data_IF_820815998613
#
_entry.id   IF_820815998613
#
_cell.length_a   1.000
_cell.length_b   1.000
_cell.length_c   1.000
_cell.angle_alpha   90.00
_cell.angle_beta   90.00
_cell.angle_gamma   90.00
#
_symmetry.space_group_name_H-M   'P 1'
#
loop_
_entity.id
_entity.type
_entity.pdbx_description
1 polymer ?
#
# COMPACT_ATOMS: atom_id res chain seq x y z
N UNK A 1 -11.68 -46.87 -17.33
CA UNK A 1 -11.85 -46.45 -15.81
C UNK A 1 -11.08 -45.33 -16.17
N UNK A 2 -11.41 -43.89 -16.30
CA UNK A 2 -11.09 -43.06 -17.30
C UNK A 2 -9.99 -41.22 -17.20
N UNK A 3 -9.71 -41.35 -17.98
CA UNK A 3 -8.32 -40.35 -18.35
C UNK A 3 -8.76 -38.61 -18.02
N UNK A 4 -9.67 -38.40 -17.11
CA UNK A 4 -10.41 -37.48 -16.88
C UNK A 4 -9.51 -36.41 -15.34
N UNK A 5 -9.56 -37.38 -14.76
CA UNK A 5 -9.17 -37.04 -13.57
C UNK A 5 -7.63 -36.23 -13.69
N UNK A 6 -6.80 -36.13 -14.83
CA UNK A 6 -5.55 -35.96 -14.78
C UNK A 6 -5.70 -34.29 -15.13
N UNK A 7 -6.71 -33.94 -15.90
CA UNK A 7 -6.63 -32.32 -16.61
C UNK A 7 -7.44 -31.53 -15.46
N UNK A 8 -8.03 -31.81 -14.23
CA UNK A 8 -8.35 -30.68 -13.55
C UNK A 8 -7.31 -29.95 -12.76
N UNK A 9 -6.48 -30.50 -12.25
CA UNK A 9 -5.64 -30.41 -11.26
C UNK A 9 -4.21 -29.30 -12.05
N UNK A 10 -4.57 -28.72 -13.28
CA UNK A 10 -3.45 -28.18 -13.89
C UNK A 10 -4.02 -26.74 -14.25
N UNK A 11 -5.22 -26.54 -14.26
CA UNK A 11 -6.53 -25.67 -14.80
C UNK A 11 -6.32 -24.95 -13.36
N UNK A 12 -6.49 -25.51 -12.37
CA UNK A 12 -6.88 -24.73 -11.16
C UNK A 12 -5.20 -23.49 -10.68
N UNK A 13 -4.36 -24.48 -10.89
CA UNK A 13 -3.11 -23.78 -10.48
C UNK A 13 -2.73 -22.55 -11.40
N UNK A 14 -3.00 -22.82 -12.69
CA UNK A 14 -3.30 -21.40 -13.57
C UNK A 14 -4.20 -20.42 -13.24
N UNK A 15 -5.03 -20.93 -13.02
CA UNK A 15 -5.86 -19.58 -12.54
C UNK A 15 -5.81 -19.17 -10.90
N UNK A 16 -5.26 -20.13 -10.09
CA UNK A 16 -4.89 -19.41 -8.81
C UNK A 16 -3.46 -18.29 -9.51
N UNK A 17 -2.73 -18.57 -10.13
CA UNK A 17 -1.07 -17.68 -10.44
C UNK A 17 -2.26 -16.24 -10.81
N UNK A 18 -2.84 -16.49 -12.11
CA UNK A 18 -3.41 -15.09 -12.55
C UNK A 18 -4.47 -14.70 -11.74
N UNK A 19 -5.01 -15.06 -10.88
CA UNK A 19 -5.34 -14.28 -9.52
C UNK A 19 -4.56 -13.15 -8.93
N UNK A 20 -3.34 -13.88 -8.21
CA UNK A 20 -2.39 -13.74 -7.42
C UNK A 20 -1.73 -12.61 -8.11
N UNK A 21 -1.32 -12.70 -9.70
CA UNK A 21 -0.86 -11.59 -10.31
C UNK A 21 -1.78 -10.50 -10.64
N UNK A 22 -2.94 -10.32 -10.45
CA UNK A 22 -4.13 -9.77 -10.48
C UNK A 22 -3.98 -8.55 -9.15
N UNK A 23 -3.93 -8.96 -7.86
CA UNK A 23 -4.12 -9.01 -6.89
C UNK A 23 -2.59 -8.19 -6.17
N UNK A 24 -1.78 -8.70 -6.49
CA UNK A 24 -0.23 -8.19 -6.62
C UNK A 24 -0.21 -6.72 -7.07
N UNK A 25 -0.59 -6.89 -8.69
CA UNK A 25 -0.81 -5.32 -9.62
C UNK A 25 -1.58 -4.45 -8.97
N UNK A 26 -3.00 -4.78 -8.61
CA UNK A 26 -3.56 -4.03 -7.55
C UNK A 26 -2.98 -3.38 -6.06
N UNK A 27 -2.23 -4.58 -5.54
CA UNK A 27 -1.66 -3.52 -4.32
C UNK A 27 -0.55 -2.59 -4.87
N UNK A 28 0.54 -3.28 -6.04
CA UNK A 28 1.37 -2.11 -6.28
C UNK A 28 0.74 -1.19 -6.84
N UNK A 29 -0.42 -0.87 -7.54
CA UNK A 29 -1.70 0.44 -7.97
C UNK A 29 -2.00 1.52 -7.11
N UNK A 30 -2.38 0.47 -5.65
CA UNK A 30 -3.23 1.62 -4.43
C UNK A 30 -1.94 1.54 -3.19
N UNK A 31 -0.97 1.26 -3.35
CA UNK A 31 -0.01 1.72 -2.77
C UNK A 31 1.08 2.95 -3.04
N UNK A 32 0.84 4.07 -2.18
CA UNK A 32 2.01 5.12 -2.32
C UNK A 32 2.78 5.67 -1.20
N UNK A 33 3.86 6.08 -1.46
CA UNK A 33 5.37 6.26 -0.41
C UNK A 33 4.50 7.82 0.37
N UNK A 34 5.40 7.78 1.48
CA UNK A 34 4.73 9.56 1.86
C UNK A 34 6.37 9.93 2.42
N UNK A 35 6.84 10.73 1.67
CA UNK A 35 8.33 11.26 2.21
C UNK A 35 8.27 12.43 2.81
N UNK A 36 9.13 12.63 3.66
CA UNK A 36 9.69 13.89 4.45
C UNK A 36 8.95 14.05 5.62
N UNK A 37 8.24 12.76 6.04
CA UNK A 37 7.90 12.22 7.06
C UNK A 37 8.51 12.51 8.68
N UNK A 38 7.51 13.42 9.19
CA UNK A 38 8.10 13.99 10.88
C UNK A 38 8.75 12.70 11.03
N UNK A 39 10.00 12.68 12.10
CA UNK A 39 10.55 11.53 12.84
C UNK A 39 9.50 11.18 14.15
N UNK A 40 8.30 12.26 14.33
CA UNK A 40 7.09 11.82 15.24
C UNK A 40 6.39 11.47 15.10
N UNK A 41 6.56 11.16 13.60
CA UNK A 41 4.60 10.63 13.15
C UNK A 41 5.10 9.16 13.48
N UNK A 42 4.20 8.44 13.50
CA UNK A 42 3.54 7.55 14.19
C UNK A 42 2.41 6.29 12.85
N UNK A 43 2.37 5.14 12.92
CA UNK A 43 1.54 4.14 12.39
C UNK A 43 -0.36 5.13 12.75
N UNK A 44 -0.81 5.76 13.81
CA UNK A 44 -1.77 5.90 14.02
C UNK A 44 -1.77 7.55 13.51
N UNK A 45 -0.86 8.10 13.55
CA UNK A 45 -0.82 9.97 12.77
C UNK A 45 -0.96 9.87 11.32
N UNK A 46 0.08 8.50 10.79
CA UNK A 46 -0.63 8.25 9.63
C UNK A 46 -2.01 7.98 8.68
N UNK A 47 -2.52 6.98 9.83
CA UNK A 47 -3.67 6.74 9.79
C UNK A 47 -4.91 7.45 9.83
N UNK A 48 -4.05 8.38 11.08
CA UNK A 48 -5.70 9.19 10.70
C UNK A 48 -5.50 10.56 9.87
N UNK A 49 -4.65 11.13 9.19
CA UNK A 49 -3.87 11.76 8.11
C UNK A 49 -4.44 10.92 6.88
N UNK A 50 -4.43 9.92 6.73
CA UNK A 50 -4.91 9.08 5.30
C UNK A 50 -6.24 8.43 4.94
N UNK A 51 -7.28 7.96 6.53
CA UNK A 51 -7.98 7.34 6.34
C UNK A 51 -9.31 8.41 5.75
N UNK A 52 -9.19 9.08 5.40
CA UNK A 52 -10.02 10.30 4.99
C UNK A 52 -10.40 10.27 3.13
N UNK A 53 -9.07 9.30 2.50
CA UNK A 53 -8.77 9.20 1.05
C UNK A 53 -9.72 8.17 0.67
N UNK A 54 -9.53 6.74 2.27
CA UNK A 54 -10.22 5.64 1.73
C UNK A 54 -9.94 4.47 2.93
N UNK A 55 -10.29 3.39 3.08
CA UNK A 55 -8.98 2.50 3.86
C UNK A 55 -7.85 1.70 3.46
N UNK A 56 -7.53 2.11 4.31
CA UNK A 56 -5.93 1.66 4.49
C UNK A 56 -5.96 -0.18 4.84
N UNK A 57 -5.22 -0.52 4.40
CA UNK A 57 -4.81 -1.84 4.33
C UNK A 57 -3.47 -2.30 5.06
N UNK A 58 -2.48 -1.69 4.71
CA UNK A 58 -1.07 -1.76 5.82
C UNK A 58 -0.40 -0.20 5.37
N UNK A 59 0.11 0.00 6.90
CA UNK A 59 1.39 0.87 6.56
C UNK A 59 2.66 0.54 7.02
N UNK A 60 3.60 0.93 6.57
CA UNK A 60 4.78 0.07 6.72
C UNK A 60 5.31 1.57 6.57
N UNK A 61 6.89 1.48 8.15
CA UNK A 61 6.98 2.57 8.21
C UNK A 61 8.79 1.96 8.53
N UNK A 62 9.34 1.90 7.47
CA UNK A 62 11.05 1.55 7.36
C UNK A 62 11.84 2.67 8.58
N UNK A 63 12.18 1.63 9.38
CA UNK A 63 12.97 2.03 10.19
C UNK A 63 14.46 1.58 9.86
N UNK A 64 15.56 2.42 10.20
CA UNK A 64 17.02 2.04 10.42
C UNK A 64 17.19 0.75 11.53
N UNK A 65 18.45 0.32 11.37
CA UNK A 65 19.36 -0.40 12.61
C UNK A 65 19.62 0.07 13.38
N UNK A 66 18.98 1.53 13.92
CA UNK A 66 19.38 2.03 14.83
C UNK A 66 17.70 2.13 15.53
N UNK A 67 16.90 1.49 14.99
CA UNK A 67 15.12 1.73 15.37
C UNK A 67 14.46 3.21 15.04
N UNK A 68 15.84 4.08 14.35
CA UNK A 68 14.98 5.57 13.93
C UNK A 68 14.40 5.31 12.83
N UNK A 69 13.22 6.20 12.88
CA UNK A 69 12.53 5.67 11.27
C UNK A 69 13.12 6.97 9.74
N UNK A 70 13.11 6.76 8.66
CA UNK A 70 13.75 6.89 7.96
C UNK A 70 13.07 8.10 7.36
N UNK A 71 12.05 8.52 8.14
CA UNK A 71 11.28 9.95 7.18
C UNK A 71 10.46 9.85 6.29
N UNK A 72 10.21 8.30 5.72
CA UNK A 72 9.12 7.81 4.64
C UNK A 72 8.74 6.71 5.41
N UNK A 73 7.02 6.93 4.79
CA UNK A 73 6.57 5.53 5.08
C UNK A 73 6.08 4.82 3.29
N UNK A 74 5.31 4.10 3.45
CA UNK A 74 4.13 3.30 2.75
C UNK A 74 3.07 3.00 3.04
N UNK A 75 2.04 3.30 2.49
CA UNK A 75 0.72 3.11 2.76
C UNK A 75 -0.19 2.54 1.59
N UNK A 76 -0.99 1.71 1.76
CA UNK A 76 -1.19 0.21 0.81
C UNK A 76 -2.80 1.05 1.00
N UNK A 77 -4.00 1.12 0.29
CA UNK A 77 -4.74 1.25 0.08
C UNK A 77 -5.76 0.16 -0.55
N UNK A 78 -6.96 -0.17 0.03
CA UNK A 78 -7.81 -1.10 -0.63
C UNK A 78 -7.94 -0.39 -2.14
N UNK A 79 -7.78 0.58 -2.32
CA UNK A 79 -8.50 1.29 -3.69
C UNK A 79 -7.46 1.85 -4.29
N UNK A 80 -7.63 1.92 -5.48
CA UNK A 80 -6.37 2.55 -6.47
C UNK A 80 -6.84 4.21 -6.78
N UNK A 81 -8.26 4.47 -6.77
CA UNK A 81 -8.68 5.61 -6.60
C UNK A 81 -8.33 6.46 -5.13
N UNK A 82 -8.49 5.54 -4.50
CA UNK A 82 -7.92 6.00 -2.34
C UNK A 82 -6.87 6.68 -2.69
N UNK A 83 -5.67 5.69 -3.38
CA UNK A 83 -4.36 6.31 -3.25
C UNK A 83 -4.30 7.71 -4.20
N UNK A 84 -4.72 7.40 -5.52
CA UNK A 84 -4.71 8.37 -5.91
C UNK A 84 -5.19 10.11 -6.08
N UNK A 85 -6.57 10.09 -4.79
CA UNK A 85 -6.89 10.87 -4.29
C UNK A 85 -6.03 11.49 -3.05
N UNK A 86 -5.30 10.82 -2.57
CA UNK A 86 -4.49 10.70 -1.34
C UNK A 86 -2.81 11.15 -1.67
N UNK A 87 -2.64 11.30 -2.97
CA UNK A 87 -1.64 11.89 -3.98
C UNK A 87 -2.25 13.30 -4.25
N UNK A 88 -2.89 13.47 -5.10
CA UNK A 88 -3.39 15.00 -5.55
C UNK A 88 -4.00 15.73 -4.23
N UNK A 89 -4.19 15.11 -3.45
CA UNK A 89 -4.67 16.08 -2.06
C UNK A 89 -3.40 16.25 -0.82
N UNK A 90 -2.96 15.54 -0.88
CA UNK A 90 -1.82 15.27 0.60
C UNK A 90 -0.50 15.89 -0.23
N UNK A 91 0.29 15.73 -1.14
CA UNK A 91 1.21 16.18 -2.15
C UNK A 91 1.11 17.66 -1.94
N UNK A 92 2.61 18.08 -1.06
CA UNK A 92 3.07 19.05 -0.59
C UNK A 92 2.30 19.92 0.29
N UNK A 93 1.67 18.68 0.75
CA UNK A 93 0.53 19.61 2.39
C UNK A 93 1.21 19.46 3.40
N UNK A 94 1.12 20.49 4.74
CA UNK A 94 1.85 20.08 6.13
C UNK A 94 1.34 19.12 6.67
N UNK A 95 2.15 18.29 7.02
CA UNK A 95 1.70 17.36 7.91
C UNK A 95 2.57 17.07 9.25
N UNK A 96 1.92 17.34 10.65
CA UNK A 96 3.11 17.79 11.81
C UNK A 96 4.30 18.66 11.60
N UNK A 97 3.74 19.57 10.86
CA UNK A 97 4.52 21.09 10.31
C UNK A 97 5.89 20.29 9.65
N UNK A 98 5.71 19.78 8.64
CA UNK A 98 6.58 18.91 7.84
C UNK A 98 6.11 18.74 6.41
N UNK A 99 6.21 20.00 5.47
CA UNK A 99 5.72 19.35 3.83
C UNK A 99 6.06 18.06 3.27
N UNK A 100 4.83 17.18 3.36
CA UNK A 100 5.00 15.87 2.58
C UNK A 100 5.09 15.68 1.44
N UNK A 101 5.78 15.29 0.56
CA UNK A 101 5.54 14.79 -0.78
C UNK A 101 5.27 13.57 -0.51
N UNK A 102 4.09 13.30 -1.53
CA UNK A 102 3.08 11.90 -1.71
C UNK A 102 3.30 11.43 -3.22
N UNK A 103 3.67 10.14 -3.23
CA UNK A 103 3.65 9.49 -4.77
C UNK A 103 2.83 8.25 -4.71
#
# INVERSE_FOLDING_TARGET
>A
MTMSDTIDHKKSDKLLERKKRKVLLKEKKSRIIVRNLSFKANEETIKSAFSRFGQIREINIPKNSDGKMKGFCFVGFDAIKSALKAIKEMNAKPLMGRTVAVD
#
